data_IF_854798192630
#
_entry.id   IF_854798192630
#
_cell.length_a   1.000
_cell.length_b   1.000
_cell.length_c   1.000
_cell.angle_alpha   90.00
_cell.angle_beta   90.00
_cell.angle_gamma   90.00
#
_symmetry.space_group_name_H-M   'P 1'
#
loop_
_entity.id
_entity.type
_entity.pdbx_description
1 polymer ?
#
# COMPACT_ATOMS: atom_id res chain seq x y z
N UNK A 1 0.89 -17.71 20.94
CA UNK A 1 0.13 -17.05 19.78
C UNK A 1 -0.25 -16.08 20.62
N UNK A 2 0.16 -14.83 20.04
CA UNK A 2 -0.41 -13.39 20.14
C UNK A 2 -1.79 -13.37 20.26
N UNK A 3 -2.42 -12.50 21.04
CA UNK A 3 -3.97 -12.13 20.93
C UNK A 3 -4.31 -11.29 19.87
N UNK A 4 -5.38 -12.26 18.93
CA UNK A 4 -5.65 -10.79 18.29
C UNK A 4 -7.52 -10.62 18.56
N UNK A 5 -7.73 -9.72 18.27
CA UNK A 5 -9.19 -9.35 18.82
C UNK A 5 -10.41 -10.19 17.27
N UNK A 6 -9.73 -10.08 16.48
CA UNK A 6 -10.39 -10.09 14.98
C UNK A 6 -11.16 -12.28 14.73
N UNK A 7 -12.28 -12.05 14.56
CA UNK A 7 -12.99 -13.45 14.51
C UNK A 7 -12.66 -13.55 13.39
N UNK A 8 -12.68 -12.74 11.68
CA UNK A 8 -12.49 -13.11 10.39
C UNK A 8 -10.80 -13.67 10.11
N UNK A 9 -10.17 -13.67 11.00
CA UNK A 9 -8.99 -14.17 10.72
C UNK A 9 -8.47 -15.49 11.49
N UNK A 10 -8.60 -16.26 11.08
CA UNK A 10 -8.40 -17.81 11.34
C UNK A 10 -6.79 -18.06 11.73
N UNK A 11 -6.88 -19.28 12.64
CA UNK A 11 -5.64 -19.21 13.15
C UNK A 11 -4.49 -20.51 12.00
N UNK A 12 -5.12 -20.82 11.23
CA UNK A 12 -4.32 -21.61 10.00
C UNK A 12 -3.86 -20.46 8.96
N UNK A 13 -4.62 -19.24 8.76
CA UNK A 13 -4.75 -18.05 7.68
C UNK A 13 -3.41 -18.22 7.24
N UNK A 14 -2.28 -18.02 6.13
CA UNK A 14 -1.71 -18.04 5.16
C UNK A 14 -1.31 -16.84 6.06
N UNK A 15 -2.11 -15.42 6.22
CA UNK A 15 -1.70 -14.22 6.31
C UNK A 15 -1.87 -13.86 8.06
N UNK A 16 -2.22 -14.51 9.21
CA UNK A 16 -2.24 -14.35 10.35
C UNK A 16 -1.04 -13.74 11.00
N UNK A 17 0.36 -13.95 10.28
CA UNK A 17 1.49 -14.01 11.43
C UNK A 17 1.93 -12.50 10.96
N UNK A 18 1.21 -12.15 9.52
CA UNK A 18 1.46 -10.51 9.03
C UNK A 18 0.58 -9.51 10.04
N UNK A 19 -0.79 -10.35 9.99
CA UNK A 19 -2.24 -9.77 10.70
C UNK A 19 -1.30 -9.57 12.21
N UNK A 20 -1.02 -10.38 12.67
CA UNK A 20 -0.17 -10.06 13.94
C UNK A 20 0.73 -9.09 14.32
N UNK A 21 1.88 -8.93 13.31
CA UNK A 21 2.55 -8.36 13.05
C UNK A 21 1.98 -7.06 13.08
N UNK A 22 1.56 -6.94 12.19
CA UNK A 22 0.67 -5.31 11.85
C UNK A 22 -0.23 -4.67 13.02
N UNK A 23 -0.99 -5.33 13.28
CA UNK A 23 -1.51 -5.00 14.95
C UNK A 23 -0.91 -4.31 16.26
N UNK A 24 0.04 -5.95 16.65
CA UNK A 24 0.90 -5.31 17.22
C UNK A 24 1.78 -4.14 17.20
N UNK A 25 2.12 -3.87 16.20
CA UNK A 25 2.73 -2.63 15.75
C UNK A 25 2.11 -1.87 15.25
N UNK A 26 0.72 -1.68 15.64
CA UNK A 26 0.06 -0.23 15.29
C UNK A 26 -0.10 0.08 14.07
N UNK A 27 0.15 -0.87 13.21
CA UNK A 27 0.13 -0.15 11.36
C UNK A 27 -1.28 -0.53 10.94
N UNK A 28 -1.96 -1.47 11.40
CA UNK A 28 -3.16 -1.49 11.19
C UNK A 28 -4.36 -1.96 12.46
N UNK A 29 -5.29 -1.70 12.11
CA UNK A 29 -5.92 -1.58 13.74
C UNK A 29 -7.22 -2.65 13.25
N UNK A 30 -7.54 -2.93 11.95
CA UNK A 30 -8.47 -3.43 11.80
C UNK A 30 -9.85 -2.80 11.26
N UNK A 31 -10.82 -3.08 10.26
CA UNK A 31 -12.12 -2.19 9.91
C UNK A 31 -13.13 -1.93 10.95
N UNK A 32 -13.15 -3.08 12.04
CA UNK A 32 -13.71 -2.87 13.32
C UNK A 32 -13.23 -3.67 14.44
N UNK A 33 -13.42 -3.31 15.55
CA UNK A 33 -13.10 -3.63 16.94
C UNK A 33 -12.60 -5.22 16.73
N UNK A 34 -13.59 -5.99 16.10
CA UNK A 34 -13.69 -7.59 15.97
C UNK A 34 -13.76 -8.38 14.32
N UNK A 35 -13.21 -7.75 13.51
CA UNK A 35 -13.07 -7.71 12.09
C UNK A 35 -11.76 -7.32 11.27
N UNK A 36 -10.93 -7.65 10.82
CA UNK A 36 -9.71 -7.19 10.00
C UNK A 36 -10.05 -7.17 8.85
N UNK A 37 -11.04 -7.72 8.16
CA UNK A 37 -11.33 -8.14 6.42
C UNK A 37 -10.51 -8.00 6.00
N UNK A 38 -9.10 -9.32 6.12
CA UNK A 38 -8.03 -9.49 5.55
C UNK A 38 -8.21 -9.75 3.66
N UNK A 39 -9.58 -10.05 3.03
CA UNK A 39 -9.99 -10.40 1.63
C UNK A 39 -10.70 -8.73 1.17
N UNK A 40 -10.43 -7.88 2.05
CA UNK A 40 -11.13 -6.88 1.17
C UNK A 40 -10.23 -5.92 0.29
N UNK A 41 -10.82 -5.25 -0.80
CA UNK A 41 -9.81 -4.31 -1.38
C UNK A 41 -8.90 -3.39 -0.41
N UNK A 42 -7.73 -3.17 -0.50
CA UNK A 42 -7.03 -1.60 0.34
C UNK A 42 -7.30 -0.90 -0.57
N UNK A 43 -8.04 0.02 -0.03
CA UNK A 43 -7.83 1.80 -0.27
C UNK A 43 -6.86 2.33 -0.43
N UNK A 44 -6.89 3.73 -0.94
CA UNK A 44 -5.90 4.40 -1.44
C UNK A 44 -5.58 5.13 -0.08
N UNK A 45 -6.42 5.49 0.36
CA UNK A 45 -6.02 6.35 1.61
C UNK A 45 -5.80 5.25 2.87
N UNK A 46 -6.33 4.27 2.92
CA UNK A 46 -5.34 3.26 3.72
C UNK A 46 -4.52 3.08 3.80
N UNK A 47 -3.81 2.71 2.07
CA UNK A 47 -2.20 2.66 2.06
C UNK A 47 -1.42 3.91 2.94
N UNK A 48 -2.44 4.80 2.53
CA UNK A 48 -1.21 6.37 2.95
C UNK A 48 -1.43 6.39 4.78
N UNK A 49 -2.49 5.91 5.61
CA UNK A 49 -2.75 5.64 7.03
C UNK A 49 -1.47 4.43 7.03
N UNK A 50 -1.53 3.45 6.44
CA UNK A 50 -0.38 2.61 7.06
C UNK A 50 0.89 2.97 7.03
N UNK A 51 1.54 4.12 6.03
CA UNK A 51 2.73 4.31 5.75
C UNK A 51 2.51 5.52 7.23
N UNK A 52 1.92 6.41 7.27
CA UNK A 52 1.46 7.23 8.11
C UNK A 52 1.81 6.61 9.60
N UNK A 53 1.60 5.63 10.22
CA UNK A 53 1.18 5.02 11.35
C UNK A 53 2.84 4.49 11.58
N UNK A 54 3.50 3.55 10.36
CA UNK A 54 4.71 3.38 10.71
C UNK A 54 5.84 4.70 10.89
N UNK A 55 5.49 5.67 10.41
CA UNK A 55 6.77 6.89 10.43
C UNK A 55 6.03 7.44 11.79
N UNK A 56 4.91 7.05 12.30
CA UNK A 56 4.64 7.98 13.77
C UNK A 56 3.75 8.84 13.74
N UNK A 57 3.59 9.33 12.46
CA UNK A 57 2.12 10.30 12.64
C UNK A 57 2.90 11.71 12.51
N UNK A 58 3.86 12.22 11.40
CA UNK A 58 3.98 13.13 12.25
C UNK A 58 3.68 14.53 11.48
N UNK A 59 3.86 15.83 11.78
CA UNK A 59 3.33 16.78 10.92
C UNK A 59 2.77 16.81 9.97
N UNK A 60 1.82 17.24 9.58
CA UNK A 60 1.22 17.62 8.23
C UNK A 60 1.36 19.49 7.86
N UNK A 61 1.53 19.44 7.24
CA UNK A 61 1.56 21.48 6.93
C UNK A 61 0.75 22.11 6.02
N UNK A 62 0.01 21.30 5.49
CA UNK A 62 -0.52 21.94 4.06
C UNK A 62 -2.00 20.82 3.64
N UNK A 63 -2.87 21.24 2.69
CA UNK A 63 -4.20 20.72 2.63
C UNK A 63 -4.31 21.11 0.51
N UNK A 64 -3.58 19.77 0.06
CA UNK A 64 -3.20 19.50 -1.40
C UNK A 64 -4.38 19.05 -2.36
N UNK A 65 -5.47 17.92 -1.71
CA UNK A 65 -6.54 17.81 -2.63
C UNK A 65 -7.60 18.25 -2.60
N UNK A 66 -8.45 17.93 -3.75
CA UNK A 66 -9.87 18.63 -3.70
C UNK A 66 -10.77 18.09 -2.98
N UNK A 67 -10.59 16.40 -2.76
CA UNK A 67 -11.44 15.71 -2.60
C UNK A 67 -10.81 14.85 -0.95
N UNK A 68 -9.76 15.62 -0.61
CA UNK A 68 -9.62 15.30 1.09
C UNK A 68 -9.90 16.32 1.93
N UNK A 69 -10.79 16.35 2.72
CA UNK A 69 -11.10 17.47 3.54
C UNK A 69 -10.49 17.06 4.91
N UNK A 70 -10.45 18.36 5.77
CA UNK A 70 -10.25 18.38 7.05
C UNK A 70 -11.04 17.56 8.17
N UNK A 71 -11.95 17.14 7.72
CA UNK A 71 -13.03 16.09 8.91
C UNK A 71 -12.75 14.49 8.17
N UNK A 72 -11.79 14.34 7.00
CA UNK A 72 -12.08 12.78 6.82
C UNK A 72 -10.62 12.49 7.53
N UNK A 73 -10.73 10.73 8.31
CA UNK A 73 -10.05 10.42 8.80
C UNK A 73 -8.56 10.18 8.05
N UNK A 74 -8.35 10.11 7.13
CA UNK A 74 -7.02 9.91 6.43
C UNK A 74 -6.73 11.21 5.89
N UNK A 75 -6.99 12.26 6.10
CA UNK A 75 -6.75 13.69 5.68
C UNK A 75 -5.35 14.03 6.60
N UNK A 76 -4.85 13.67 7.15
CA UNK A 76 -3.22 13.48 7.64
C UNK A 76 -2.09 13.10 6.94
N UNK A 77 -2.38 11.85 6.75
CA UNK A 77 -1.85 10.46 6.20
C UNK A 77 -1.64 10.87 4.82
N UNK A 78 -2.87 10.87 4.14
CA UNK A 78 -2.83 11.57 2.62
C UNK A 78 -2.00 12.75 2.32
N UNK A 79 -2.06 13.51 3.02
CA UNK A 79 -1.65 15.06 2.71
C UNK A 79 0.19 14.94 3.63
N UNK A 80 0.11 14.17 4.29
CA UNK A 80 1.99 13.74 4.56
C UNK A 80 2.72 12.65 3.52
N UNK A 81 1.80 11.91 3.12
CA UNK A 81 2.34 10.89 1.96
C UNK A 81 2.55 11.85 0.86
N UNK A 82 1.68 12.98 0.67
CA UNK A 82 2.04 13.74 -0.64
C UNK A 82 3.27 14.67 -0.17
N UNK A 83 3.28 15.01 0.72
CA UNK A 83 4.61 16.37 1.17
C UNK A 83 5.67 15.92 1.02
N UNK A 84 6.11 14.47 1.46
CA UNK A 84 7.24 13.44 1.44
C UNK A 84 7.17 13.25 -0.11
N UNK A 85 6.68 13.19 -0.93
CA UNK A 85 6.74 12.60 -2.28
C UNK A 85 6.28 11.00 -1.96
N UNK A 86 5.88 10.50 -1.18
CA UNK A 86 5.24 9.00 -1.44
C UNK A 86 4.34 8.92 -2.48
N UNK A 87 3.25 9.30 -2.58
CA UNK A 87 2.05 9.63 -3.60
C UNK A 87 2.28 10.56 -4.02
N UNK A 88 1.15 11.53 -5.35
CA UNK A 88 1.23 11.88 -6.06
C UNK A 88 -0.58 11.86 -6.12
N UNK A 89 -1.02 12.86 -6.44
CA UNK A 89 -2.51 13.10 -7.16
C UNK A 89 -2.97 12.29 -8.16
N UNK A 90 -4.33 11.90 -8.26
CA UNK A 90 -4.30 10.76 -9.71
C UNK A 90 -4.89 11.69 -11.21
N UNK A 91 -5.33 13.13 -10.63
CA UNK A 91 -5.84 14.54 -11.98
C UNK A 91 -6.03 15.53 -11.32
N UNK A 92 -6.14 16.63 -11.60
CA UNK A 92 -6.78 17.86 -11.42
C UNK A 92 -7.06 18.57 -10.01
N UNK A 93 -5.97 17.94 -9.61
CA UNK A 93 -5.98 17.96 -7.94
C UNK A 93 -6.42 17.09 -7.10
N UNK A 94 -6.99 16.16 -7.50
CA UNK A 94 -7.80 14.98 -6.73
C UNK A 94 -6.74 13.75 -6.41
N UNK A 95 -6.73 13.17 -5.40
CA UNK A 95 -5.87 12.03 -4.67
C UNK A 95 -6.82 10.38 -4.91
N UNK A 96 -8.08 10.79 -5.00
CA UNK A 96 -8.89 9.82 -5.05
C UNK A 96 -9.04 9.18 -3.97
N UNK A 97 -9.12 9.18 -2.95
CA UNK A 97 -8.64 8.28 -1.48
C UNK A 97 -9.35 7.04 -1.49
N UNK A 98 -11.15 7.06 -1.78
CA UNK A 98 -11.65 5.78 -1.29
C UNK A 98 -11.92 4.66 -2.11
N UNK A 99 -10.82 4.87 -3.72
CA UNK A 99 -10.78 3.68 -4.49
C UNK A 99 -9.82 2.69 -4.17
N UNK A 100 -9.88 1.94 -4.50
CA UNK A 100 -9.38 0.60 -4.64
C UNK A 100 -7.65 0.95 -5.01
N UNK A 101 -6.24 0.68 -4.36
CA UNK A 101 -5.14 0.51 -4.95
C UNK A 101 -4.99 -0.39 -5.86
N UNK A 102 -4.14 0.03 -6.84
CA UNK A 102 -4.23 -1.52 -7.61
C UNK A 102 -2.87 -1.48 -7.18
N UNK A 103 -2.42 -3.47 -8.03
CA UNK A 103 -0.95 -3.74 -7.72
C UNK A 103 0.17 -3.06 -8.02
N UNK A 104 0.27 -2.22 -9.17
CA UNK A 104 1.33 -1.29 -9.77
C UNK A 104 1.26 -0.20 -9.27
N UNK A 105 0.07 0.41 -8.29
CA UNK A 105 0.04 1.86 -7.65
C UNK A 105 0.65 1.56 -6.42
N UNK A 106 0.08 0.52 -5.61
CA UNK A 106 0.70 -0.44 -4.01
C UNK A 106 2.33 -0.59 -4.65
N UNK A 107 2.83 -0.71 -5.11
CA UNK A 107 4.29 -1.40 -5.17
C UNK A 107 4.75 0.70 -6.01
N UNK A 108 4.55 0.97 -6.66
CA UNK A 108 4.84 2.36 -6.50
C UNK A 108 5.30 3.24 -5.41
N UNK A 109 3.52 2.98 -4.98
CA UNK A 109 3.52 3.84 -3.42
C UNK A 109 4.93 3.01 -2.21
N UNK A 110 5.20 2.23 -2.33
CA UNK A 110 6.34 1.21 -1.97
C UNK A 110 7.70 1.99 -1.77
N UNK A 111 7.69 2.03 -3.45
CA UNK A 111 8.74 1.90 -3.81
C UNK A 111 9.46 3.75 -3.51
N UNK A 112 8.83 4.55 -3.92
CA UNK A 112 8.41 5.91 -3.22
C UNK A 112 8.98 6.02 -1.79
N UNK A 113 8.53 5.50 -0.68
CA UNK A 113 8.10 4.81 0.47
C UNK A 113 10.32 4.57 0.99
N UNK A 114 10.20 3.59 0.46
CA UNK A 114 11.81 3.28 0.54
C UNK A 114 12.81 4.33 -0.16
N UNK A 115 12.50 4.88 -1.00
CA UNK A 115 13.77 6.13 -1.39
C UNK A 115 13.29 7.46 -0.28
N UNK A 116 12.46 7.56 0.31
CA UNK A 116 11.94 8.51 1.32
C UNK A 116 12.65 8.19 2.63
N UNK A 117 12.72 6.97 2.91
CA UNK A 117 13.17 5.87 4.12
C UNK A 117 14.74 6.20 4.12
N UNK A 118 15.36 6.52 2.58
CA UNK A 118 16.90 6.10 2.26
C UNK A 118 16.90 4.53 1.86
N UNK A 119 16.38 3.79 1.95
CA UNK A 119 16.81 2.66 1.34
C UNK A 119 17.35 2.44 0.00
N UNK A 120 18.14 1.09 -0.54
CA UNK A 120 18.64 1.09 -1.49
C UNK A 120 17.73 0.39 -2.16
N UNK A 121 17.26 1.59 -3.41
CA UNK A 121 16.05 0.79 -4.41
C UNK A 121 16.29 0.88 -5.43
N UNK A 122 17.90 0.47 -5.91
CA UNK A 122 18.72 -0.05 -7.65
C UNK A 122 18.33 -0.95 -8.14
N UNK A 123 18.15 -2.32 -7.25
CA UNK A 123 17.76 -3.53 -7.91
C UNK A 123 16.59 -3.75 -8.52
N UNK A 124 16.91 -4.24 -10.03
CA UNK A 124 16.14 -4.93 -10.84
C UNK A 124 15.85 -6.10 -11.20
N UNK A 125 14.34 -6.86 -11.33
CA UNK A 125 14.24 -8.09 -11.65
C UNK A 125 13.56 -8.08 -12.82
N UNK A 126 14.19 -9.00 -13.91
CA UNK A 126 13.66 -9.09 -15.27
C UNK A 126 12.33 -9.51 -15.22
N UNK A 127 11.58 -8.86 -15.72
CA UNK A 127 10.24 -9.29 -15.82
C UNK A 127 9.42 -10.33 -17.12
N UNK A 128 10.23 -11.06 -17.91
CA UNK A 128 9.84 -11.65 -18.95
C UNK A 128 9.36 -12.87 -18.44
N UNK A 129 9.14 -13.25 -17.60
CA UNK A 129 8.74 -14.77 -17.51
C UNK A 129 7.01 -14.49 -16.88
N UNK A 130 6.75 -13.08 -17.07
CA UNK A 130 5.73 -12.92 -16.35
C UNK A 130 4.90 -12.27 -17.92
N UNK A 131 3.67 -13.35 -17.88
CA UNK A 131 2.67 -12.91 -19.53
C UNK A 131 1.95 -11.59 -19.27
N UNK A 132 1.88 -11.15 -18.64
CA UNK A 132 1.53 -9.43 -18.38
C UNK A 132 2.10 -8.18 -18.33
N UNK A 133 3.42 -8.42 -18.13
CA UNK A 133 4.71 -7.73 -17.87
C UNK A 133 4.51 -6.27 -19.06
N UNK A 134 3.88 -6.11 -20.39
CA UNK A 134 3.33 -5.24 -21.45
C UNK A 134 1.99 -4.57 -21.15
N UNK A 135 1.69 -4.56 -19.96
CA UNK A 135 0.39 -4.29 -19.34
C UNK A 135 0.65 -3.36 -18.33
N UNK A 136 2.07 -3.13 -17.71
CA UNK A 136 2.55 -2.40 -16.54
C UNK A 136 2.08 -0.84 -17.18
N UNK A 137 2.22 0.08 -16.42
CA UNK A 137 2.53 1.52 -17.03
C UNK A 137 3.08 1.93 -17.00
N UNK A 138 3.65 2.77 -17.85
CA UNK A 138 4.98 3.07 -17.77
C UNK A 138 5.67 3.52 -16.60
N UNK A 139 5.10 4.37 -15.63
CA UNK A 139 5.42 4.60 -14.82
C UNK A 139 6.04 3.90 -13.26
N UNK A 140 5.33 2.89 -13.68
CA UNK A 140 4.98 1.59 -12.36
C UNK A 140 6.44 0.63 -13.14
N UNK A 141 6.75 0.52 -14.06
CA UNK A 141 7.80 -0.25 -14.56
C UNK A 141 9.05 -1.21 -13.56
N UNK A 142 9.44 0.42 -13.45
CA UNK A 142 11.07 0.13 -12.53
C UNK A 142 10.33 0.29 -11.00
N UNK A 143 9.13 0.00 -10.49
CA UNK A 143 8.89 -0.05 -9.36
C UNK A 143 8.42 -1.45 -8.94
N UNK A 144 8.14 -1.83 -9.73
CA UNK A 144 7.45 -3.36 -10.09
C UNK A 144 9.29 -4.37 -9.91
N UNK A 145 9.72 -3.73 -11.11
CA UNK A 145 10.92 -4.54 -11.44
C UNK A 145 12.11 -5.04 -9.87
N UNK A 146 11.67 -3.84 -8.88
CA UNK A 146 12.63 -3.70 -7.79
C UNK A 146 11.20 -4.10 -6.93
N UNK A 147 9.94 -4.49 -6.83
CA UNK A 147 9.56 -5.24 -5.91
C UNK A 147 9.61 -6.61 -6.05
N UNK A 148 9.50 -6.94 -7.05
CA UNK A 148 9.95 -8.18 -7.37
C UNK A 148 11.51 -8.42 -6.71
N UNK A 149 12.40 -8.07 -7.08
CA UNK A 149 13.90 -8.31 -7.26
C UNK A 149 13.88 -8.44 -5.47
N UNK A 150 12.96 -7.86 -4.33
CA UNK A 150 13.01 -7.75 -3.09
C UNK A 150 12.16 -8.86 -2.29
N UNK A 151 11.02 -9.45 -3.45
CA UNK A 151 10.44 -10.61 -2.70
C UNK A 151 8.95 -9.76 -2.35
N UNK A 152 9.01 -8.74 -2.65
CA UNK A 152 7.81 -8.14 -2.09
C UNK A 152 6.33 -8.43 -2.82
N UNK A 153 6.95 -8.35 -4.25
CA UNK A 153 5.76 -8.70 -5.12
C UNK A 153 6.31 -9.97 -6.06
N UNK A 154 5.37 -11.17 -5.66
CA UNK A 154 5.45 -12.50 -6.62
C UNK A 154 3.96 -12.51 -7.79
N UNK A 155 4.29 -13.46 -8.63
CA UNK A 155 2.59 -13.20 -9.28
C UNK A 155 1.74 -14.25 -8.53
N UNK A 156 0.51 -13.97 -9.37
CA UNK A 156 -0.58 -14.72 -8.69
C UNK A 156 -0.46 -16.47 -9.49
N UNK A 157 -1.02 -16.58 -9.27
CA UNK A 157 -1.68 -18.36 -9.49
C UNK A 157 -1.23 -18.80 -11.02
N UNK A 158 -1.54 -17.65 -12.13
CA UNK A 158 -0.28 -17.85 -13.19
C UNK A 158 0.86 -16.62 -12.87
N UNK A 159 1.99 -17.09 -13.97
CA UNK A 159 2.43 -16.15 -14.35
C UNK A 159 2.15 -14.87 -14.96
N UNK A 160 2.33 -13.96 -13.31
CA UNK A 160 1.30 -12.73 -14.14
C UNK A 160 1.47 -11.86 -12.87
N UNK A 161 1.41 -10.80 -13.20
CA UNK A 161 1.72 -9.94 -12.32
C UNK A 161 0.56 -8.40 -11.74
N UNK A 162 -0.37 -9.08 -12.70
CA UNK A 162 -1.77 -8.18 -12.38
C UNK A 162 -1.88 -6.69 -12.12
N UNK A 163 -1.19 -6.26 -12.67
CA UNK A 163 -0.47 -4.54 -12.44
C UNK A 163 -1.80 -3.99 -12.14
N UNK A 164 -3.28 -3.80 -12.56
CA UNK A 164 -4.32 -3.01 -12.85
C UNK A 164 -5.62 -3.95 -11.38
N UNK A 165 -5.31 -5.51 -11.26
CA UNK A 165 -5.49 -5.86 -10.55
C UNK A 165 -5.96 -5.29 -9.08
N UNK A 166 -6.48 -4.98 -8.04
CA UNK A 166 -6.97 -4.42 -6.90
C UNK A 166 -5.74 -5.08 -5.83
N UNK A 167 -5.24 -4.71 -4.87
CA UNK A 167 -4.20 -4.74 -3.92
C UNK A 167 -5.43 -5.15 -2.42
N UNK A 168 -5.45 -6.49 -1.98
CA UNK A 168 -5.77 -6.78 -0.69
C UNK A 168 -4.92 -7.48 0.26
#
# INVERSE_FOLDING_TARGET
AAYLPFSDVASNAWYRNAVEYVYQHGVMNGKSSVAFEPESNLLRAEMCQILYNLEGQSEVRGSYFWDVSRSDWYFEAVNWAFEKGIVSGKDRGNFDPESPVTREQMVRILFNYAEYMGYDTSSRASLSRYVDASRISSYAVSSVQWAVSQGILSGTSQPAISPTGTAI
#
